data_IF_337042191914
#
_entry.id   IF_337042191914
#
_cell.length_a   1.000
_cell.length_b   1.000
_cell.length_c   1.000
_cell.angle_alpha   90.00
_cell.angle_beta   90.00
_cell.angle_gamma   90.00
#
_symmetry.space_group_name_H-M   'P 1'
#
loop_
_entity.id
_entity.type
_entity.pdbx_description
1 polymer ?
#
# COMPACT_ATOMS: atom_id res chain seq x y z
N UNK A 1 3.64 -33.09 5.00
CA UNK A 1 2.72 -32.79 4.50
C UNK A 1 2.56 -31.27 4.71
N UNK A 2 2.34 -30.96 5.78
CA UNK A 2 2.48 -29.40 6.29
C UNK A 2 2.83 -28.30 5.55
N UNK A 3 4.40 -28.48 5.20
CA UNK A 3 5.04 -27.70 4.68
C UNK A 3 5.13 -27.78 2.89
N UNK A 4 4.32 -28.48 2.68
CA UNK A 4 3.50 -28.48 1.02
C UNK A 4 2.74 -27.68 0.65
N UNK A 5 1.48 -27.24 1.80
CA UNK A 5 0.14 -26.82 2.03
C UNK A 5 0.83 -25.21 2.20
N UNK A 6 1.69 -25.05 2.62
CA UNK A 6 2.64 -23.54 2.95
C UNK A 6 3.61 -23.18 2.07
N UNK A 7 3.99 -24.05 1.08
CA UNK A 7 4.37 -23.54 -0.43
C UNK A 7 3.48 -23.22 -0.90
N UNK A 8 2.18 -24.21 -1.59
CA UNK A 8 1.28 -23.33 -2.38
C UNK A 8 0.75 -22.79 -2.05
N UNK A 9 0.01 -22.47 -0.70
CA UNK A 9 -0.68 -20.94 -0.30
C UNK A 9 0.37 -19.73 -0.64
N UNK A 10 1.98 -19.82 -0.96
CA UNK A 10 2.67 -18.74 -0.96
C UNK A 10 2.91 -18.71 -2.54
N UNK A 11 2.91 -19.46 -3.19
CA UNK A 11 2.29 -19.36 -4.65
C UNK A 11 1.22 -19.11 -4.93
N UNK A 12 -0.28 -19.14 -4.48
CA UNK A 12 -0.95 -18.56 -4.70
C UNK A 12 -1.28 -17.16 -4.16
N UNK A 13 -0.32 -16.74 -3.16
CA UNK A 13 -0.27 -15.39 -2.89
C UNK A 13 0.67 -14.05 -3.94
N UNK A 14 1.27 -14.93 -3.98
CA UNK A 14 2.42 -14.28 -5.12
C UNK A 14 1.87 -14.52 -6.69
N UNK A 15 1.23 -15.64 -7.02
CA UNK A 15 0.05 -15.58 -8.93
C UNK A 15 -0.85 -14.27 -8.69
N UNK A 16 -1.82 -14.02 -7.45
CA UNK A 16 -2.22 -12.84 -7.05
C UNK A 16 -2.02 -11.70 -7.41
N UNK A 17 -0.88 -11.62 -6.71
CA UNK A 17 -0.17 -10.00 -7.04
C UNK A 17 0.50 -9.63 -8.48
N UNK A 18 0.73 -10.98 -9.20
CA UNK A 18 1.09 -10.92 -10.98
C UNK A 18 -0.07 -10.72 -11.64
N UNK A 19 -1.39 -10.77 -11.07
CA UNK A 19 -2.41 -11.06 -12.16
C UNK A 19 -2.67 -9.74 -12.13
N UNK A 20 -2.87 -8.79 -10.62
CA UNK A 20 -3.26 -7.59 -11.27
C UNK A 20 -1.95 -6.04 -11.06
N UNK A 21 -1.15 -6.88 -12.24
CA UNK A 21 -0.20 -5.96 -12.62
C UNK A 21 -0.30 -5.65 -13.94
N UNK A 22 -1.43 -6.29 -14.88
CA UNK A 22 -1.46 -6.16 -16.06
C UNK A 22 -3.39 -5.51 -16.73
N UNK A 23 -3.39 -4.49 -15.99
CA UNK A 23 -4.45 -3.34 -17.11
C UNK A 23 -3.70 -2.35 -17.62
N UNK A 24 -3.00 -2.71 -18.48
CA UNK A 24 -3.03 -1.68 -19.71
C UNK A 24 -3.80 -1.67 -20.63
N UNK A 25 -4.97 -0.93 -20.08
CA UNK A 25 -5.87 0.20 -21.20
C UNK A 25 -5.33 1.05 -22.24
N UNK A 26 -5.66 0.65 -23.14
CA UNK A 26 -5.21 0.90 -25.02
C UNK A 26 -5.12 2.00 -25.20
N UNK A 27 -4.80 3.39 -24.18
CA UNK A 27 -5.01 4.87 -25.16
C UNK A 27 -3.56 4.95 -25.54
N UNK A 28 -3.10 5.88 -26.54
CA UNK A 28 -1.88 6.02 -26.44
C UNK A 28 -1.22 6.92 -25.57
N UNK A 29 -0.12 6.18 -24.94
CA UNK A 29 0.28 6.87 -23.45
C UNK A 29 1.46 8.02 -23.86
N UNK A 30 1.57 9.19 -23.69
CA UNK A 30 2.86 9.96 -24.05
C UNK A 30 3.69 9.26 -23.23
N UNK A 31 4.79 9.78 -23.43
CA UNK A 31 6.36 9.38 -22.83
C UNK A 31 6.35 9.22 -21.40
N UNK A 32 6.02 10.33 -20.96
CA UNK A 32 5.77 10.82 -19.79
C UNK A 32 4.59 10.06 -18.71
N UNK A 33 3.65 9.31 -19.06
CA UNK A 33 2.65 9.15 -18.62
C UNK A 33 2.97 7.88 -17.88
N UNK A 34 4.06 7.34 -19.05
CA UNK A 34 4.58 5.57 -18.77
C UNK A 34 5.45 5.62 -17.24
N UNK A 35 6.13 6.58 -17.20
CA UNK A 35 6.61 6.83 -15.65
C UNK A 35 5.55 7.41 -14.65
N UNK A 36 4.11 7.98 -14.92
CA UNK A 36 3.87 8.51 -13.88
C UNK A 36 2.59 7.00 -13.45
N UNK A 37 2.17 6.21 -13.97
CA UNK A 37 1.88 5.38 -13.71
C UNK A 37 2.79 4.66 -12.73
N UNK A 38 3.84 4.03 -13.50
CA UNK A 38 4.89 3.13 -12.71
C UNK A 38 4.96 3.88 -11.14
N UNK A 39 5.35 4.83 -10.99
CA UNK A 39 5.11 5.84 -10.01
C UNK A 39 4.01 5.50 -8.73
N UNK A 40 3.31 5.99 -9.82
CA UNK A 40 1.57 5.34 -8.96
C UNK A 40 1.37 3.94 -8.19
N UNK A 41 1.88 2.89 -9.13
CA UNK A 41 1.60 1.80 -8.76
C UNK A 41 3.19 1.52 -7.45
N UNK A 42 3.57 2.05 -7.48
CA UNK A 42 4.76 1.64 -6.69
C UNK A 42 4.23 2.43 -5.22
N UNK A 43 3.77 3.78 -5.37
CA UNK A 43 3.59 4.36 -4.23
C UNK A 43 2.02 4.07 -4.28
N UNK A 44 1.21 3.18 -4.31
CA UNK A 44 0.12 2.60 -3.83
C UNK A 44 0.32 0.79 -3.75
N UNK A 45 1.59 0.91 -3.84
CA UNK A 45 2.04 -0.73 -3.79
C UNK A 45 3.13 -0.70 -2.74
N UNK A 46 4.35 -1.70 -2.81
CA UNK A 46 5.34 -1.77 -2.22
C UNK A 46 6.23 -0.89 -1.17
N UNK A 47 6.14 0.46 -2.18
CA UNK A 47 6.59 1.51 -1.22
C UNK A 47 5.74 2.30 -0.17
N UNK A 48 4.23 2.30 -0.51
CA UNK A 48 3.74 2.31 0.90
C UNK A 48 4.03 1.45 2.28
N UNK A 49 3.83 0.00 1.68
CA UNK A 49 4.03 -0.86 2.87
C UNK A 49 5.36 -0.81 3.77
N UNK A 50 7.03 -0.26 2.69
CA UNK A 50 7.82 0.11 3.59
C UNK A 50 7.54 1.29 4.60
N UNK A 51 7.19 2.43 4.09
CA UNK A 51 6.89 3.58 5.01
C UNK A 51 6.18 2.90 6.20
N UNK A 52 5.25 2.72 5.59
CA UNK A 52 4.08 1.85 7.05
C UNK A 52 5.04 1.26 8.14
N UNK A 53 6.27 0.43 7.82
CA UNK A 53 7.12 -0.18 8.43
C UNK A 53 7.85 0.37 9.19
N UNK A 54 8.53 1.28 8.66
CA UNK A 54 9.36 2.28 9.13
C UNK A 54 8.53 2.92 10.23
N UNK A 55 7.87 3.57 10.23
CA UNK A 55 6.51 4.15 11.09
C UNK A 55 6.48 3.70 11.97
N UNK A 56 5.93 2.32 11.85
CA UNK A 56 5.78 1.37 13.08
C UNK A 56 6.98 1.32 14.02
N UNK A 57 7.83 0.71 13.51
CA UNK A 57 9.33 0.84 14.33
C UNK A 57 9.52 1.70 15.42
N UNK A 58 9.51 3.12 14.33
CA UNK A 58 10.24 4.40 15.12
C UNK A 58 8.97 4.86 16.05
N UNK A 59 7.65 4.01 15.90
CA UNK A 59 6.64 4.84 16.51
C UNK A 59 7.10 3.67 17.81
N UNK A 60 7.09 2.42 18.12
CA UNK A 60 7.60 1.20 18.80
C UNK A 60 8.78 1.56 19.13
N UNK A 61 9.91 2.01 18.75
CA UNK A 61 11.29 2.34 19.34
C UNK A 61 11.21 3.98 20.40
N UNK A 62 10.21 4.63 20.06
CA UNK A 62 9.89 5.89 21.14
C UNK A 62 8.89 5.24 22.17
N UNK A 63 8.53 4.32 22.16
CA UNK A 63 7.53 3.57 23.38
C UNK A 63 8.92 2.71 24.59
N UNK A 64 9.49 1.98 23.81
CA UNK A 64 10.42 1.08 24.34
C UNK A 64 11.46 2.59 25.09
N UNK A 65 11.80 3.12 24.31
CA UNK A 65 13.35 4.25 24.44
C UNK A 65 12.57 5.35 25.58
N UNK A 66 11.57 6.39 25.22
CA UNK A 66 10.84 7.52 25.85
C UNK A 66 9.86 6.89 27.34
N UNK A 67 9.80 6.02 27.64
CA UNK A 67 9.08 5.25 28.97
C UNK A 67 8.02 5.83 28.81
N UNK A 68 7.07 4.78 28.77
CA UNK A 68 5.58 4.88 29.12
C UNK A 68 4.39 5.56 28.56
N UNK A 69 4.83 6.95 28.10
CA UNK A 69 3.68 7.87 27.39
C UNK A 69 3.14 7.19 26.52
N UNK A 70 2.06 6.44 26.65
CA UNK A 70 0.94 5.65 25.56
C UNK A 70 0.54 6.29 25.13
N UNK A 71 -0.23 7.57 25.32
CA UNK A 71 -0.65 8.73 24.75
C UNK A 71 0.20 9.19 23.39
N UNK A 72 1.22 9.78 23.25
CA UNK A 72 1.92 10.11 22.56
C UNK A 72 2.51 8.98 21.50
N UNK A 73 2.36 7.39 22.02
CA UNK A 73 2.38 6.53 21.22
C UNK A 73 1.10 6.23 20.30
N UNK A 74 0.12 6.20 20.80
CA UNK A 74 -0.91 5.95 20.56
C UNK A 74 -1.47 7.15 18.96
N UNK A 75 -1.18 8.37 19.53
CA UNK A 75 -1.52 9.79 18.53
C UNK A 75 -0.69 9.63 17.18
N UNK A 76 0.73 8.88 17.78
CA UNK A 76 1.92 8.79 16.26
C UNK A 76 1.36 7.37 15.51
N UNK A 77 0.65 6.53 16.18
CA UNK A 77 0.50 5.17 15.56
C UNK A 77 -1.12 5.72 14.69
N UNK A 78 -1.50 6.31 15.19
CA UNK A 78 -3.07 7.07 14.86
C UNK A 78 -2.36 7.76 13.32
N UNK A 79 -1.62 8.64 13.66
CA UNK A 79 -1.40 9.70 12.10
C UNK A 79 -0.85 8.29 11.20
N UNK A 80 0.28 7.55 11.24
CA UNK A 80 1.03 6.86 10.38
C UNK A 80 -0.66 6.13 9.79
N UNK A 81 -1.47 4.91 10.27
CA UNK A 81 -2.55 4.52 10.02
C UNK A 81 -3.20 4.99 9.11
N UNK A 82 -4.16 6.39 9.71
CA UNK A 82 -4.34 7.80 8.72
C UNK A 82 -3.90 7.85 7.28
N UNK A 83 -2.32 8.03 7.33
CA UNK A 83 -2.05 8.62 5.94
C UNK A 83 -1.94 7.21 5.25
N UNK A 84 -1.49 5.58 5.99
CA UNK A 84 -1.21 5.10 5.05
C UNK A 84 -2.82 4.40 4.42
N UNK A 85 -3.92 4.72 5.55
CA UNK A 85 -5.16 4.45 4.45
C UNK A 85 -5.35 4.70 3.53
N UNK A 86 -4.79 6.39 3.51
CA UNK A 86 -5.49 7.42 2.33
C UNK A 86 -4.72 7.06 1.57
N UNK A 87 -3.18 6.83 1.29
CA UNK A 87 -2.34 6.45 -0.07
C UNK A 87 -3.03 4.94 -0.30
N UNK A 88 -3.11 4.06 -0.04
CA UNK A 88 -4.03 2.74 -0.68
C UNK A 88 -5.26 2.91 -1.10
N UNK A 89 -5.92 3.85 -0.27
CA UNK A 89 -7.37 3.97 -0.35
C UNK A 89 -7.88 5.15 -1.53
N UNK A 90 -6.85 6.11 -1.64
CA UNK A 90 -7.03 7.15 -3.11
C UNK A 90 -7.23 6.03 -4.26
N UNK A 91 -6.92 5.52 -4.35
CA UNK A 91 -7.33 4.36 -5.88
C UNK A 91 -8.54 4.24 -6.17
N UNK A 92 -8.93 3.49 -4.98
CA UNK A 92 -10.35 2.67 -4.58
C UNK A 92 -11.33 4.65 -5.04
N UNK A 93 -11.16 5.35 -3.79
CA UNK A 93 -12.17 6.87 -4.04
C UNK A 93 -12.16 7.35 -5.20
N UNK A 94 -11.04 7.45 -5.80
CA UNK A 94 -10.94 8.20 -7.29
C UNK A 94 -12.05 7.78 -8.13
N UNK A 95 -11.88 6.19 -8.18
CA UNK A 95 -12.22 4.89 -9.13
C UNK A 95 -13.60 5.51 -8.99
N UNK A 96 -14.01 5.21 -7.74
CA UNK A 96 -15.73 5.32 -7.72
C UNK A 96 -16.32 6.49 -7.21
N UNK A 97 -15.56 7.63 -6.98
CA UNK A 97 -16.30 9.04 -7.00
C UNK A 97 -16.12 9.82 -9.01
N UNK A 98 -15.26 9.04 -9.68
CA UNK A 98 -15.21 9.58 -11.03
C UNK A 98 -15.64 8.10 -12.02
N UNK A 99 -15.68 7.34 -12.23
CA UNK A 99 -16.26 6.32 -12.69
C UNK A 99 -17.68 6.43 -12.91
N UNK A 100 -18.48 6.85 -11.38
CA UNK A 100 -19.47 7.07 -11.31
C UNK A 100 -20.24 8.54 -12.29
N UNK A 101 -19.29 9.14 -13.03
CA UNK A 101 -19.27 9.98 -13.97
C UNK A 101 -19.42 9.58 -15.60
N UNK A 102 -19.69 8.23 -15.85
CA UNK A 102 -19.61 7.52 -17.30
C UNK A 102 -19.93 9.58 -18.34
N UNK A 103 -19.13 9.67 -18.87
CA UNK A 103 -20.10 10.34 -20.37
C UNK A 103 -19.64 9.42 -21.29
#
# INVERSE_FOLDING_TARGET
MLKLCALITFMYAALNTALASQASSGQSYLPYESWLITLQKSLTGPVASSVALIGIVCSGATLIFAGGEITRFMRSLIYIVLVMTFLIGANSLLTNFFNGAVI
#
